data_IF_565109458361
#
_entry.id   IF_565109458361
#
_cell.length_a   1.000
_cell.length_b   1.000
_cell.length_c   1.000
_cell.angle_alpha   90.00
_cell.angle_beta   90.00
_cell.angle_gamma   90.00
#
_symmetry.space_group_name_H-M   'P 1'
#
loop_
_entity.id
_entity.type
_entity.pdbx_description
1 polymer ?
#
# COMPACT_ATOMS: atom_id res chain seq x y z
N UNK A 1 -3.33 -15.43 3.39
CA UNK A 1 -3.40 -15.00 5.30
C UNK A 1 -2.01 -14.97 5.40
N UNK A 2 -0.76 -15.64 4.97
CA UNK A 2 0.63 -16.02 5.21
C UNK A 2 1.61 -14.55 5.44
N UNK A 3 1.43 -13.24 4.08
CA UNK A 3 1.85 -12.21 4.21
C UNK A 3 2.26 -11.44 5.07
N UNK A 4 1.21 -11.48 6.07
CA UNK A 4 1.30 -10.23 6.90
C UNK A 4 1.44 -11.29 8.35
N UNK A 5 1.31 -12.33 8.31
CA UNK A 5 1.86 -13.16 9.48
C UNK A 5 3.40 -13.12 9.60
N UNK A 6 4.40 -13.39 8.33
CA UNK A 6 5.47 -13.70 8.20
C UNK A 6 6.26 -11.95 8.11
N UNK A 7 5.38 -11.43 8.25
CA UNK A 7 6.03 -9.80 8.38
C UNK A 7 6.49 -9.11 9.39
N UNK A 8 4.76 -9.97 10.33
CA UNK A 8 4.64 -9.76 11.85
C UNK A 8 6.19 -9.25 12.40
N UNK A 9 6.59 -10.27 12.75
CA UNK A 9 8.10 -10.51 13.12
C UNK A 9 8.96 -9.27 12.97
N UNK A 10 8.72 -8.66 11.79
CA UNK A 10 9.68 -7.61 11.13
C UNK A 10 8.75 -6.33 11.73
N UNK A 11 7.63 -6.48 11.95
CA UNK A 11 7.69 -4.82 12.64
C UNK A 11 7.25 -4.51 13.68
N UNK A 12 7.79 -3.73 14.30
CA UNK A 12 8.09 -2.49 15.41
C UNK A 12 6.91 -2.99 16.52
N UNK A 13 7.03 -3.89 17.07
CA UNK A 13 5.72 -4.53 18.45
C UNK A 13 4.89 -5.29 17.86
N UNK A 14 5.34 -6.18 16.95
CA UNK A 14 4.25 -6.71 16.15
C UNK A 14 3.52 -6.38 15.36
N UNK A 15 3.40 -5.00 14.93
CA UNK A 15 2.60 -4.62 14.02
C UNK A 15 1.05 -4.23 15.03
N UNK A 16 0.99 -4.84 16.32
CA UNK A 16 0.19 -4.46 17.25
C UNK A 16 -0.31 -2.62 17.17
N UNK A 17 0.40 -1.75 17.44
CA UNK A 17 0.41 -0.50 16.98
C UNK A 17 -0.45 0.05 15.85
N UNK A 18 -0.89 -1.14 14.98
CA UNK A 18 -2.18 -1.04 13.90
C UNK A 18 -1.86 0.02 12.68
N UNK A 19 -0.58 0.84 13.16
CA UNK A 19 -0.23 1.87 11.83
C UNK A 19 -0.08 1.22 10.72
N UNK A 20 0.64 0.14 10.74
CA UNK A 20 1.03 -0.41 9.46
C UNK A 20 0.07 -1.06 8.67
N UNK A 21 -0.91 -1.66 9.64
CA UNK A 21 -2.44 -2.43 9.33
C UNK A 21 -3.45 -1.54 8.35
N UNK A 22 -3.07 -0.57 9.57
CA UNK A 22 -4.79 0.51 9.45
C UNK A 22 -4.58 1.03 7.52
N UNK A 23 -3.75 1.67 6.96
CA UNK A 23 -4.37 2.37 5.47
C UNK A 23 -4.27 0.68 4.50
N UNK A 24 -3.69 -0.49 4.54
CA UNK A 24 -4.46 -1.54 4.23
C UNK A 24 -5.45 -2.07 4.23
N UNK A 25 -6.19 -2.24 5.66
CA UNK A 25 -7.74 -2.30 6.35
C UNK A 25 -8.37 -1.40 5.83
N UNK A 26 -8.09 -0.17 5.34
CA UNK A 26 -9.22 1.19 5.28
C UNK A 26 -9.21 1.40 3.70
N UNK A 27 -7.98 1.12 2.89
CA UNK A 27 -8.34 1.82 1.47
C UNK A 27 -8.26 0.59 0.60
N UNK A 28 -7.27 -0.39 0.91
CA UNK A 28 -6.73 -1.51 -0.01
C UNK A 28 -7.77 -2.95 -0.36
N UNK A 29 -8.24 -3.49 1.10
CA UNK A 29 -8.86 -4.21 1.46
C UNK A 29 -9.74 -3.96 1.36
N UNK A 30 -10.84 -3.00 1.06
CA UNK A 30 -12.71 -3.14 0.81
C UNK A 30 -12.53 -3.03 -0.89
N UNK A 31 -11.90 -2.34 -1.19
CA UNK A 31 -11.69 -2.75 -2.87
C UNK A 31 -10.99 -3.80 -3.41
N UNK A 32 -9.73 -4.52 -3.33
CA UNK A 32 -9.09 -5.38 -3.40
C UNK A 32 -8.92 -6.33 -2.70
N UNK A 33 -9.33 -6.29 -1.46
CA UNK A 33 -9.80 -7.95 -0.99
C UNK A 33 -10.67 -9.23 -1.34
N UNK A 34 -11.86 -8.62 -2.42
CA UNK A 34 -12.14 -9.49 -3.35
C UNK A 34 -12.00 -10.08 -4.60
N UNK A 35 -11.08 -8.96 -4.79
CA UNK A 35 -9.88 -10.02 -5.92
C UNK A 35 -8.68 -10.76 -6.03
N UNK A 36 -8.93 -11.81 -6.75
CA UNK A 36 -7.55 -12.64 -7.05
C UNK A 36 -6.85 -11.87 -6.92
N UNK A 37 -5.26 -11.92 -6.56
CA UNK A 37 -3.65 -10.98 -6.58
C UNK A 37 -3.93 -11.44 -7.66
N UNK A 38 -3.99 -11.98 -8.45
CA UNK A 38 -3.29 -12.23 -9.85
C UNK A 38 -4.25 -11.18 -10.85
N UNK A 39 -5.54 -11.12 -10.67
CA UNK A 39 -6.16 -10.91 -11.50
C UNK A 39 -6.47 -8.88 -11.29
N UNK A 40 -5.56 -8.57 -10.46
CA UNK A 40 -5.44 -7.18 -9.73
C UNK A 40 -4.99 -6.29 -10.90
N UNK A 41 -5.61 -5.54 -11.47
CA UNK A 41 -4.92 -4.61 -12.43
C UNK A 41 -4.87 -3.40 -12.30
N UNK A 42 -3.72 -2.35 -12.92
CA UNK A 42 -3.45 -1.53 -12.37
C UNK A 42 -4.82 -0.13 -12.47
N UNK A 43 -5.92 -0.33 -12.94
CA UNK A 43 -6.80 0.79 -12.66
C UNK A 43 -7.50 0.49 -11.66
N UNK A 44 -7.70 -0.42 -10.94
CA UNK A 44 -8.20 -0.76 -9.71
C UNK A 44 -7.40 0.02 -8.69
N UNK A 45 -6.03 -0.63 -8.68
CA UNK A 45 -5.28 0.03 -7.95
C UNK A 45 -5.28 1.64 -7.99
N UNK A 46 -5.01 2.52 -9.58
CA UNK A 46 -5.49 3.38 -9.88
C UNK A 46 -6.69 4.22 -9.15
N UNK A 47 -8.02 3.90 -9.26
CA UNK A 47 -9.13 3.79 -9.02
C UNK A 47 -9.41 3.77 -6.97
N UNK A 48 -8.64 2.83 -6.68
CA UNK A 48 -8.48 3.21 -5.20
C UNK A 48 -7.53 4.00 -4.66
N UNK A 49 -6.73 4.29 -5.22
CA UNK A 49 -5.71 5.13 -4.81
C UNK A 49 -6.05 7.01 -5.19
N UNK A 50 -6.34 7.53 -6.59
CA UNK A 50 -7.43 8.31 -6.93
C UNK A 50 -7.69 9.31 -5.77
N UNK A 51 -8.74 8.93 -4.94
CA UNK A 51 -9.36 9.68 -4.13
C UNK A 51 -8.51 10.23 -3.18
N UNK A 52 -7.68 9.36 -2.60
CA UNK A 52 -6.75 9.71 -1.48
C UNK A 52 -4.90 10.14 -1.67
N UNK A 53 -4.84 9.73 -3.34
CA UNK A 53 -3.73 10.47 -4.00
C UNK A 53 -3.46 12.06 -3.19
N UNK A 54 -4.05 12.71 -3.40
CA UNK A 54 -3.60 14.26 -3.66
C UNK A 54 -3.98 14.90 -2.16
N UNK A 55 -5.46 13.89 -1.17
CA UNK A 55 -6.11 14.74 -0.51
C UNK A 55 -5.21 14.26 1.04
N UNK A 56 -4.33 12.88 1.34
CA UNK A 56 -3.83 12.61 2.16
C UNK A 56 -2.76 11.65 0.99
N UNK A 57 -1.63 12.38 1.00
CA UNK A 57 -0.59 11.81 -0.22
C UNK A 57 0.45 10.67 1.01
N UNK A 58 0.49 11.44 2.21
CA UNK A 58 1.72 10.67 2.91
C UNK A 58 1.15 9.49 3.06
N UNK A 59 -0.35 9.46 3.49
CA UNK A 59 -1.45 8.03 3.73
C UNK A 59 -1.17 7.24 2.60
N UNK A 60 -1.46 7.96 1.07
CA UNK A 60 -1.29 7.09 -0.27
C UNK A 60 -0.22 6.55 -0.65
N UNK A 61 1.21 7.48 -0.39
CA UNK A 61 2.48 6.55 -0.41
C UNK A 61 2.69 5.26 -0.06
N UNK A 62 2.49 5.41 2.05
CA UNK A 62 2.42 4.64 2.46
C UNK A 62 1.39 3.55 2.31
N UNK A 63 0.72 3.59 1.96
CA UNK A 63 -0.28 2.37 1.35
C UNK A 63 0.49 1.74 0.29
N UNK A 64 1.11 2.46 -0.93
CA UNK A 64 0.88 1.96 -1.86
C UNK A 64 2.33 1.21 -2.02
N UNK A 65 3.55 1.70 -1.16
CA UNK A 65 4.58 0.79 -1.15
C UNK A 65 4.59 -0.10 0.16
N UNK A 66 3.17 -0.52 0.53
CA UNK A 66 2.72 -1.33 1.56
C UNK A 66 2.26 -2.69 0.74
N UNK A 67 1.72 -2.28 -0.25
CA UNK A 67 0.92 -2.93 -1.43
C UNK A 67 2.21 -3.71 -1.81
N UNK A 68 3.39 -2.98 -2.24
CA UNK A 68 4.70 -3.33 -3.30
C UNK A 68 5.27 -4.31 -2.30
N UNK A 69 5.26 -4.54 -0.82
CA UNK A 69 5.68 -5.30 -0.27
C UNK A 69 5.03 -6.84 0.02
N UNK A 70 3.57 -6.44 -0.02
CA UNK A 70 2.79 -7.36 0.05
C UNK A 70 2.80 -8.50 -1.27
N UNK A 71 2.79 -7.58 -2.71
CA UNK A 71 2.88 -8.49 -3.70
C UNK A 71 4.82 -8.96 -3.84
N UNK A 72 5.65 -8.16 -3.46
CA UNK A 72 6.96 -9.29 -3.47
C UNK A 72 6.55 -10.73 -3.07
N UNK A 73 5.77 -10.15 -1.42
CA UNK A 73 5.58 -11.32 -0.87
C UNK A 73 5.14 -12.78 -1.65
N UNK A 74 3.84 -12.42 -2.17
CA UNK A 74 2.94 -13.68 -2.99
C UNK A 74 4.18 -13.57 -4.23
N UNK A 75 5.05 -13.17 -4.68
CA UNK A 75 5.30 -13.50 -5.63
C UNK A 75 6.83 -14.73 -5.66
N UNK A 76 7.08 -14.28 -4.12
CA UNK A 76 8.08 -15.57 -3.40
C UNK A 76 6.86 -16.63 -2.83
N UNK A 77 5.81 -16.56 -2.83
CA UNK A 77 5.18 -17.84 -2.91
C UNK A 77 5.20 -18.73 -3.93
N UNK A 78 5.44 -17.60 -5.13
CA UNK A 78 5.01 -18.29 -6.72
C UNK A 78 3.80 -18.36 -7.04
N UNK A 79 3.16 -17.48 -6.67
CA UNK A 79 1.93 -16.72 -7.29
C UNK A 79 2.17 -15.66 -8.09
N UNK A 80 1.41 -15.89 -9.15
CA UNK A 80 1.66 -15.24 -10.67
C UNK A 80 0.91 -13.80 -10.25
N UNK A 81 2.05 -12.85 -10.31
CA UNK A 81 1.54 -11.24 -9.71
C UNK A 81 2.43 -10.48 -10.79
N UNK A 82 1.95 -9.68 -11.20
CA UNK A 82 2.55 -8.32 -11.41
C UNK A 82 3.31 -7.28 -10.31
N UNK A 83 4.56 -7.52 -10.36
CA UNK A 83 5.30 -6.43 -9.74
C UNK A 83 5.61 -5.58 -9.88
N UNK A 84 5.53 -5.30 -11.47
CA UNK A 84 5.47 -3.61 -11.81
C UNK A 84 3.75 -3.37 -11.58
N UNK A 85 3.48 -3.61 -11.31
CA UNK A 85 1.37 -2.44 -11.09
C UNK A 85 1.66 -1.93 -10.16
N UNK A 86 2.40 -1.65 -9.21
CA UNK A 86 2.74 -0.40 -8.29
C UNK A 86 3.60 0.95 -9.22
N UNK A 87 4.22 0.39 -9.88
CA UNK A 87 5.27 1.11 -10.52
C UNK A 87 4.28 2.17 -11.65
N UNK A 88 3.56 1.00 -12.51
CA UNK A 88 2.62 1.84 -13.23
C UNK A 88 1.55 2.86 -13.09
N UNK A 89 0.74 1.98 -11.71
CA UNK A 89 -0.16 2.93 -10.85
C UNK A 89 0.29 4.12 -10.44
N UNK A 90 1.68 4.18 -9.89
CA UNK A 90 2.41 5.53 -9.58
C UNK A 90 2.56 6.32 -10.88
N UNK A 91 2.95 5.99 -12.00
CA UNK A 91 3.17 7.02 -13.13
C UNK A 91 1.84 7.18 -13.68
N UNK A 92 0.72 6.65 -14.04
CA UNK A 92 -0.32 7.23 -14.15
C UNK A 92 -1.01 8.34 -12.87
N UNK A 93 -1.15 7.63 -11.92
CA UNK A 93 -1.55 8.53 -10.97
C UNK A 93 -0.78 10.04 -10.38
N UNK A 94 0.56 10.02 -11.80
CA UNK A 94 0.87 11.30 -11.46
C UNK A 94 1.80 12.05 -10.06
N UNK A 95 2.70 12.63 -10.48
CA UNK A 95 3.34 13.04 -9.05
C UNK A 95 2.34 14.37 -7.91
N UNK A 96 2.91 13.41 -6.52
CA UNK A 96 1.88 14.35 -5.23
C UNK A 96 2.26 15.84 -5.69
N UNK A 97 1.28 16.80 -5.29
CA UNK A 97 1.60 18.05 -4.85
C UNK A 97 1.75 18.33 -3.54
N UNK A 98 2.18 17.37 -2.64
CA UNK A 98 2.15 17.81 -1.33
C UNK A 98 3.11 18.14 -0.84
N UNK A 99 3.14 19.68 -0.21
CA UNK A 99 4.69 20.22 0.46
C UNK A 99 4.58 20.05 2.26
N UNK A 100 5.52 18.99 2.17
CA UNK A 100 5.56 18.31 3.85
C UNK A 100 5.76 19.82 4.54
N UNK A 101 4.81 20.22 5.47
CA UNK A 101 5.21 21.39 6.68
C UNK A 101 5.49 20.70 7.45
N UNK A 102 7.34 21.11 7.90
CA UNK A 102 8.79 20.46 8.97
C UNK A 102 7.28 21.48 10.20
N UNK A 103 7.01 20.63 11.16
CA UNK A 103 6.45 20.95 12.62
C UNK A 103 7.56 21.37 13.41
N UNK A 104 7.60 22.51 14.31
CA UNK A 104 8.74 22.34 15.41
C UNK A 104 8.48 21.37 16.61
N UNK A 105 10.13 20.71 16.82
CA UNK A 105 9.60 20.12 18.03
C UNK A 105 9.27 20.69 18.97
N UNK A 106 8.27 20.72 20.19
CA UNK A 106 8.16 21.00 20.75
C UNK A 106 9.26 20.28 22.25
N UNK A 107 10.14 21.15 22.88
CA UNK A 107 10.86 20.39 24.21
C UNK A 107 10.04 20.04 25.02
#
# INVERSE_FOLDING_TARGET
>A
MDAFESRKAELKGDGKNGHWFLPLRLYILPKLGCLLVSEMAQTEICGTFSPIWHAKAATAEKAINRLNIYLKHTAALNLDVDLQITIKARAFLGQQRHKTTNRPAMD
#
